data_IF_543129681172
#
_entry.id   IF_543129681172
#
_cell.length_a   1.000
_cell.length_b   1.000
_cell.length_c   1.000
_cell.angle_alpha   90.00
_cell.angle_beta   90.00
_cell.angle_gamma   90.00
#
_symmetry.space_group_name_H-M   'P 1'
#
loop_
_entity.id
_entity.type
_entity.pdbx_description
1 polymer ?
#
# COMPACT_ATOMS: atom_id res chain seq x y z
N UNK A 1 4.84 -11.95 -2.34
CA UNK A 1 5.25 -12.35 -1.21
C UNK A 1 6.12 -11.94 -0.61
N UNK A 2 7.66 -11.64 -1.47
CA UNK A 2 8.93 -10.89 -0.85
C UNK A 2 8.79 -10.17 -0.06
N UNK A 3 7.71 -9.70 0.77
CA UNK A 3 7.75 -8.61 1.14
C UNK A 3 7.30 -9.31 2.55
N UNK A 4 6.14 -9.98 2.43
CA UNK A 4 5.93 -10.52 3.84
C UNK A 4 7.21 -12.02 4.29
N UNK A 5 8.14 -12.76 4.08
CA UNK A 5 9.43 -13.54 4.03
C UNK A 5 10.05 -12.15 4.67
N UNK A 6 10.77 -11.37 3.66
CA UNK A 6 11.19 -10.48 4.55
C UNK A 6 10.77 -10.33 5.75
N UNK A 7 9.72 -9.70 6.12
CA UNK A 7 9.24 -9.40 7.26
C UNK A 7 9.62 -9.98 8.56
N UNK A 8 9.10 -11.76 7.85
CA UNK A 8 9.10 -12.36 8.97
C UNK A 8 10.83 -12.90 9.20
N UNK A 9 11.78 -12.90 8.05
CA UNK A 9 13.04 -13.03 8.50
C UNK A 9 13.14 -11.65 9.28
N UNK A 10 13.35 -10.85 9.02
CA UNK A 10 13.93 -9.37 9.92
C UNK A 10 13.15 -9.52 11.50
N UNK A 11 12.07 -9.81 11.74
CA UNK A 11 11.26 -10.18 13.00
C UNK A 11 12.27 -11.35 13.91
N UNK A 12 12.20 -12.54 13.04
CA UNK A 12 13.22 -13.41 13.66
C UNK A 12 14.94 -12.93 14.29
N UNK A 13 15.25 -12.31 12.96
CA UNK A 13 16.85 -11.79 13.11
C UNK A 13 16.84 -10.68 14.84
N UNK A 14 15.52 -9.65 14.79
CA UNK A 14 15.53 -8.64 15.79
C UNK A 14 15.36 -9.48 17.13
N UNK A 15 14.47 -10.51 17.34
CA UNK A 15 14.12 -11.23 18.14
C UNK A 15 15.06 -12.32 18.42
N UNK A 16 15.75 -13.13 17.23
CA UNK A 16 16.81 -14.25 17.77
C UNK A 16 18.11 -13.81 18.13
N UNK A 17 18.41 -12.23 17.73
CA UNK A 17 19.87 -12.04 18.11
C UNK A 17 20.27 -11.38 19.47
N UNK A 18 19.18 -11.21 20.14
CA UNK A 18 18.99 -10.45 21.57
C UNK A 18 20.14 -11.10 22.45
N UNK A 19 19.91 -12.54 22.82
CA UNK A 19 20.79 -13.31 23.51
C UNK A 19 22.28 -13.37 23.32
N UNK A 20 22.39 -12.91 21.34
CA UNK A 20 24.16 -12.90 21.10
C UNK A 20 24.34 -11.45 21.59
N UNK A 21 23.68 -10.21 21.24
CA UNK A 21 24.22 -9.34 21.42
C UNK A 21 24.38 -8.66 23.04
N UNK A 22 24.17 -9.37 23.69
CA UNK A 22 24.41 -9.34 25.22
C UNK A 22 25.80 -9.52 25.40
N UNK A 23 26.44 -10.78 24.94
CA UNK A 23 28.01 -11.21 24.54
C UNK A 23 28.53 -10.43 23.76
N UNK A 24 28.42 -9.56 22.83
CA UNK A 24 29.17 -8.68 21.96
C UNK A 24 29.96 -7.33 22.90
N UNK A 25 29.13 -7.13 24.29
CA UNK A 25 29.30 -5.83 25.13
C UNK A 25 28.47 -5.00 24.80
N UNK A 26 28.54 -3.57 25.42
CA UNK A 26 27.23 -2.70 25.26
C UNK A 26 27.21 -1.88 24.17
N UNK A 27 28.62 -1.42 23.57
CA UNK A 27 28.54 -0.61 22.23
C UNK A 27 28.37 -1.95 21.16
N UNK A 28 28.70 -2.82 21.20
CA UNK A 28 28.50 -3.75 19.60
C UNK A 28 27.03 -4.31 19.38
N UNK A 29 26.92 -4.91 20.94
CA UNK A 29 25.51 -5.05 21.17
C UNK A 29 23.74 -4.01 21.09
N UNK A 30 24.54 -3.07 21.26
CA UNK A 30 23.54 -1.82 21.38
C UNK A 30 23.00 -1.35 19.59
N UNK A 31 24.38 -1.19 19.08
CA UNK A 31 24.45 -1.22 17.41
C UNK A 31 23.89 -2.44 16.61
N UNK A 32 24.21 -3.79 17.17
CA UNK A 32 23.20 -4.70 16.51
C UNK A 32 21.65 -5.05 16.65
N UNK A 33 21.03 -4.68 17.96
CA UNK A 33 19.79 -4.32 18.43
C UNK A 33 19.09 -3.42 17.66
N UNK A 34 20.03 -2.06 17.93
CA UNK A 34 19.02 -1.09 16.88
C UNK A 34 19.35 -1.46 15.40
N UNK A 35 19.83 -1.71 14.74
CA UNK A 35 19.78 -2.27 13.36
C UNK A 35 19.21 -3.27 12.84
N UNK A 36 19.02 -4.21 14.11
CA UNK A 36 17.62 -5.28 13.73
C UNK A 36 16.68 -4.89 14.15
N UNK A 37 16.25 -4.08 14.85
CA UNK A 37 15.15 -3.41 14.74
C UNK A 37 14.39 -2.48 13.87
N UNK A 38 15.60 -1.83 13.40
CA UNK A 38 15.29 -0.56 12.01
C UNK A 38 15.15 -1.71 11.22
N UNK A 39 15.85 -2.57 10.50
CA UNK A 39 15.45 -3.79 9.59
C UNK A 39 14.36 -4.32 9.83
N UNK A 40 13.86 -4.66 11.26
CA UNK A 40 12.12 -5.08 11.32
C UNK A 40 11.50 -3.88 11.06
N UNK A 41 10.97 -2.53 11.40
CA UNK A 41 10.63 -1.61 11.56
C UNK A 41 10.16 -1.15 10.04
N UNK A 42 11.57 -0.96 9.09
CA UNK A 42 11.31 -1.14 8.09
C UNK A 42 10.55 -2.08 7.42
N UNK A 43 10.84 -3.65 7.52
CA UNK A 43 10.38 -4.46 6.95
C UNK A 43 8.70 -4.12 7.36
N UNK A 44 8.34 -3.96 8.64
CA UNK A 44 6.53 -3.64 9.26
C UNK A 44 6.16 -2.56 8.12
N UNK A 45 6.56 -1.52 8.38
CA UNK A 45 6.41 -0.34 7.03
C UNK A 45 5.91 -0.52 5.83
N UNK A 46 7.37 -1.48 5.31
CA UNK A 46 7.28 -1.73 3.68
C UNK A 46 8.01 -0.24 2.98
N UNK A 47 8.72 0.43 3.65
CA UNK A 47 9.45 1.39 2.78
C UNK A 47 9.96 1.89 3.80
N UNK A 48 11.75 2.17 3.76
CA UNK A 48 12.51 3.00 4.24
C UNK A 48 11.96 5.01 4.14
N UNK A 49 11.76 5.01 5.70
CA UNK A 49 10.82 6.43 6.15
C UNK A 49 11.54 6.56 7.28
N UNK A 50 11.51 7.75 7.64
CA UNK A 50 12.19 8.23 9.08
C UNK A 50 11.54 7.84 9.69
N UNK A 51 10.31 7.85 9.92
CA UNK A 51 9.61 7.90 11.41
C UNK A 51 9.92 6.05 11.39
N UNK A 52 9.48 5.36 10.62
CA UNK A 52 9.79 3.30 10.62
C UNK A 52 11.10 3.18 10.92
N UNK A 53 12.69 4.25 10.61
CA UNK A 53 13.83 4.38 11.44
C UNK A 53 13.88 4.67 12.79
N UNK A 54 13.10 5.82 13.06
CA UNK A 54 12.83 6.21 14.49
C UNK A 54 12.25 5.30 15.37
N UNK A 55 11.40 4.66 14.87
CA UNK A 55 10.31 3.75 16.00
C UNK A 55 11.23 2.28 15.92
N UNK A 56 11.95 1.60 15.14
CA UNK A 56 13.23 1.01 14.95
C UNK A 56 13.92 1.18 15.91
N UNK A 57 14.69 2.25 16.29
CA UNK A 57 15.50 2.74 17.17
C UNK A 57 15.12 3.00 18.93
N UNK A 58 13.95 3.59 18.65
CA UNK A 58 13.11 4.14 20.04
C UNK A 58 12.44 2.24 20.23
N UNK A 59 11.91 1.86 19.19
CA UNK A 59 11.73 0.02 19.86
C UNK A 59 12.99 -0.90 20.28
N UNK A 60 14.31 -1.13 19.63
CA UNK A 60 15.31 -1.64 20.74
C UNK A 60 15.57 -1.15 22.17
N UNK A 61 15.63 0.75 21.76
CA UNK A 61 15.68 1.18 23.11
C UNK A 61 14.74 0.33 24.70
N UNK A 62 13.54 1.26 23.91
CA UNK A 62 12.48 0.44 25.12
C UNK A 62 12.41 -1.23 24.98
N UNK A 63 13.58 -2.16 24.36
CA UNK A 63 13.37 -3.47 24.53
C UNK A 63 14.63 -3.80 25.41
N UNK A 64 15.12 -2.99 25.49
CA UNK A 64 16.50 -3.01 26.10
C UNK A 64 16.04 -2.92 28.03
N UNK A 65 15.59 -2.15 27.95
CA UNK A 65 15.06 -0.92 29.14
C UNK A 65 13.94 -2.03 29.87
N UNK A 66 12.86 -2.55 29.15
CA UNK A 66 12.01 -3.53 29.87
C UNK A 66 12.52 -5.09 29.75
N UNK A 67 13.48 -5.10 29.33
CA UNK A 67 13.80 -6.76 29.10
C UNK A 67 14.15 -7.53 30.44
N UNK A 68 15.30 -6.75 31.60
CA UNK A 68 14.89 -6.96 32.82
C UNK A 68 14.20 -7.01 33.76
N UNK A 69 13.01 -6.06 33.64
CA UNK A 69 11.77 -6.29 34.24
C UNK A 69 10.75 -7.29 33.74
N UNK A 70 10.71 -7.40 32.34
CA UNK A 70 9.34 -8.51 31.96
C UNK A 70 9.98 -8.20 30.53
N UNK A 71 9.95 -9.57 29.73
CA UNK A 71 10.28 -9.79 28.54
C UNK A 71 8.87 -10.07 27.97
N UNK A 72 7.12 -10.06 28.25
CA UNK A 72 6.38 -9.54 27.67
C UNK A 72 6.38 -8.25 27.24
N UNK A 73 6.41 -7.30 28.24
CA UNK A 73 6.89 -5.99 28.43
C UNK A 73 7.87 -5.52 27.27
N UNK A 74 9.53 -5.64 27.16
CA UNK A 74 9.86 -5.72 26.45
C UNK A 74 9.55 -6.12 24.55
N UNK A 75 8.75 -7.03 24.59
CA UNK A 75 8.61 -7.62 23.27
C UNK A 75 7.03 -6.57 22.91
N UNK A 76 6.30 -6.51 23.45
CA UNK A 76 5.36 -5.42 23.31
C UNK A 76 5.93 -3.95 22.82
N UNK A 77 6.87 -3.52 23.54
CA UNK A 77 7.20 -2.05 23.04
C UNK A 77 8.30 -1.92 22.02
N UNK A 78 8.83 -3.16 21.70
CA UNK A 78 9.73 -3.35 20.37
C UNK A 78 8.79 -3.28 19.12
N UNK A 79 7.32 -4.71 19.29
CA UNK A 79 6.60 -4.79 18.31
C UNK A 79 5.83 -3.27 18.18
N UNK A 80 5.37 -2.42 18.69
CA UNK A 80 4.68 -1.52 19.21
C UNK A 80 5.44 -0.66 18.38
N UNK A 81 6.45 -0.69 18.65
CA UNK A 81 7.02 0.97 18.29
C UNK A 81 7.84 1.00 16.69
N UNK A 82 8.53 -0.40 16.27
CA UNK A 82 8.53 -0.73 14.90
C UNK A 82 6.81 -0.60 13.80
N UNK A 83 5.81 -0.67 14.42
CA UNK A 83 4.36 -1.22 13.64
C UNK A 83 4.24 0.77 13.98
N UNK A 84 4.66 1.58 14.47
CA UNK A 84 3.84 3.07 14.94
C UNK A 84 3.98 3.92 13.36
N UNK A 85 4.99 3.60 12.36
CA UNK A 85 4.73 4.15 10.87
C UNK A 85 3.31 3.82 10.47
N UNK A 86 2.86 2.40 9.75
CA UNK A 86 1.99 1.87 9.92
C UNK A 86 0.65 1.91 10.50
N UNK A 87 0.96 2.27 11.79
CA UNK A 87 -0.33 2.06 12.70
C UNK A 87 -0.95 3.68 12.53
N UNK A 88 0.05 4.43 11.96
CA UNK A 88 -0.45 5.77 11.64
C UNK A 88 -1.06 5.89 10.15
N UNK A 89 -0.85 5.22 8.99
CA UNK A 89 -1.42 4.52 7.73
C UNK A 89 -2.94 4.37 8.25
N UNK A 90 -3.27 3.57 9.12
CA UNK A 90 -4.64 2.52 9.48
C UNK A 90 -5.38 3.51 9.76
N UNK A 91 -6.43 3.61 8.98
CA UNK A 91 -7.86 4.47 8.33
C UNK A 91 -8.73 3.82 9.74
N UNK A 92 -9.54 4.64 10.61
CA UNK A 92 -10.83 4.86 11.68
C UNK A 92 -9.96 4.01 12.83
N UNK A 93 -10.30 4.96 13.85
CA UNK A 93 -9.75 5.12 15.01
C UNK A 93 -10.14 3.20 15.66
N UNK A 94 -11.16 2.86 15.15
CA UNK A 94 -11.24 1.13 15.93
C UNK A 94 -10.38 0.26 15.17
N UNK A 95 -10.15 0.37 13.61
CA UNK A 95 -8.98 -0.42 13.05
C UNK A 95 -7.37 0.05 13.62
N UNK A 96 -7.24 1.11 13.58
CA UNK A 96 -6.11 1.81 14.34
C UNK A 96 -5.38 1.10 15.86
N UNK A 97 -6.80 0.89 16.54
CA UNK A 97 -6.90 0.30 18.09
C UNK A 97 -6.46 -1.42 17.93
N UNK A 98 -7.13 -1.38 17.30
CA UNK A 98 -7.03 -2.85 17.05
C UNK A 98 -5.37 -3.38 15.91
N UNK A 99 -4.91 -2.17 15.35
CA UNK A 99 -3.50 -2.69 14.70
C UNK A 99 -2.48 -2.75 15.90
N UNK A 100 -2.66 -1.47 16.58
CA UNK A 100 -1.92 -0.83 17.73
C UNK A 100 -1.91 -2.64 18.81
N UNK A 101 -3.42 -2.57 19.10
CA UNK A 101 -3.38 -3.77 20.30
C UNK A 101 -2.95 -5.03 19.65
N UNK A 102 -2.98 -5.56 18.48
CA UNK A 102 -2.63 -7.11 17.64
C UNK A 102 -0.61 -6.94 18.01
N UNK A 103 -0.42 -5.41 17.72
CA UNK A 103 0.83 -5.43 17.74
C UNK A 103 1.46 -5.34 19.07
N UNK A 104 0.96 -4.85 20.11
CA UNK A 104 1.42 -5.03 21.55
C UNK A 104 1.30 -6.28 22.13
N UNK A 105 0.45 -6.61 22.00
CA UNK A 105 -0.11 -8.29 22.42
C UNK A 105 0.57 -9.35 21.59
N UNK A 106 0.98 -9.39 20.44
CA UNK A 106 1.79 -10.23 19.28
C UNK A 106 2.93 -9.92 20.65
N UNK A 107 3.62 -8.97 19.99
CA UNK A 107 5.09 -8.27 20.46
C UNK A 107 4.91 -8.95 22.03
N UNK A 108 4.02 -8.91 23.40
CA UNK A 108 4.24 -9.67 24.49
C UNK A 108 4.44 -10.94 24.46
N UNK A 109 3.32 -11.55 23.54
CA UNK A 109 3.72 -13.27 23.69
C UNK A 109 4.72 -13.73 22.87
N UNK A 110 5.03 -12.74 21.97
CA UNK A 110 6.40 -13.04 21.14
C UNK A 110 7.52 -13.08 22.55
N UNK A 111 7.46 -12.32 23.37
CA UNK A 111 8.74 -11.73 24.32
C UNK A 111 8.30 -13.11 25.14
N UNK A 112 7.35 -13.61 26.03
CA UNK A 112 7.27 -14.15 26.76
C UNK A 112 7.62 -15.59 26.39
N UNK A 113 7.31 -15.98 24.92
CA UNK A 113 7.45 -17.66 24.47
C UNK A 113 9.04 -17.54 24.56
N UNK A 114 9.61 -16.73 23.97
CA UNK A 114 11.17 -16.33 24.02
C UNK A 114 11.39 -16.91 25.16
N UNK A 115 11.71 -15.87 25.69
CA UNK A 115 12.05 -16.15 27.69
C UNK A 115 11.70 -17.54 28.15
N UNK A 116 10.04 -18.05 27.88
CA UNK A 116 9.65 -19.69 28.25
C UNK A 116 10.87 -20.41 27.47
N UNK A 117 11.26 -20.79 26.76
CA UNK A 117 12.45 -21.38 25.59
C UNK A 117 13.66 -21.05 25.73
N UNK A 118 14.15 -19.60 26.56
CA UNK A 118 15.46 -19.54 26.11
C UNK A 118 16.73 -19.98 26.87
N UNK A 119 15.92 -21.43 27.65
CA UNK A 119 17.03 -22.66 28.52
C UNK A 119 16.69 -24.08 27.30
N UNK A 120 15.77 -23.95 26.24
CA UNK A 120 15.41 -25.06 25.39
C UNK A 120 16.61 -25.18 24.63
N UNK A 121 16.04 -26.89 23.77
CA UNK A 121 17.74 -27.00 22.98
C UNK A 121 17.24 -25.70 21.48
N UNK A 122 18.49 -25.67 21.17
CA UNK A 122 18.37 -25.17 19.85
C UNK A 122 17.40 -25.36 18.87
N UNK A 123 17.36 -26.77 18.53
CA UNK A 123 15.71 -27.11 17.82
C UNK A 123 14.57 -26.08 18.65
N UNK A 124 14.27 -26.28 19.86
CA UNK A 124 12.97 -25.99 20.25
C UNK A 124 12.72 -24.29 19.98
N UNK A 125 14.20 -23.81 20.18
CA UNK A 125 14.22 -22.25 20.33
C UNK A 125 14.19 -21.64 18.76
N UNK A 126 14.84 -22.39 17.68
CA UNK A 126 14.15 -22.38 16.43
C UNK A 126 12.88 -22.30 16.34
N UNK A 127 12.17 -23.15 16.62
CA UNK A 127 10.14 -23.42 16.72
C UNK A 127 9.75 -22.01 17.44
N UNK A 128 10.65 -21.57 18.74
CA UNK A 128 10.03 -20.79 19.25
C UNK A 128 10.24 -19.18 18.79
N UNK A 129 11.15 -19.54 18.05
CA UNK A 129 11.89 -17.99 17.04
C UNK A 129 10.77 -17.59 16.19
N UNK A 130 10.30 -19.00 15.06
CA UNK A 130 9.58 -18.89 14.03
C UNK A 130 8.03 -18.98 13.95
N UNK A 131 7.90 -19.38 15.30
CA UNK A 131 6.20 -19.02 16.19
C UNK A 131 5.78 -17.43 16.81
N UNK A 132 7.40 -17.47 17.33
CA UNK A 132 7.44 -15.74 17.52
C UNK A 132 7.50 -14.32 16.60
N UNK A 133 7.98 -14.83 15.50
CA UNK A 133 8.04 -14.08 14.16
C UNK A 133 6.44 -14.13 13.55
N UNK A 134 6.01 -14.98 13.65
CA UNK A 134 4.51 -15.10 13.29
C UNK A 134 3.56 -14.32 13.93
N UNK A 135 3.81 -14.34 15.41
CA UNK A 135 3.20 -13.27 16.77
C UNK A 135 3.00 -12.05 16.06
N UNK A 136 4.06 -11.65 16.27
CA UNK A 136 4.48 -10.16 15.64
C UNK A 136 3.88 -9.63 14.48
N UNK A 137 3.62 -10.82 13.52
CA UNK A 137 3.18 -10.76 12.34
C UNK A 137 1.98 -10.34 12.24
N UNK A 138 0.81 -10.50 13.56
CA UNK A 138 -1.07 -10.31 13.57
C UNK A 138 -1.31 -8.48 13.57
N UNK A 139 -0.45 -7.54 13.13
CA UNK A 139 -1.14 -6.22 12.96
C UNK A 139 -1.19 -6.36 11.19
N UNK A 140 -0.92 -7.41 10.54
CA UNK A 140 -0.59 -7.32 9.13
C UNK A 140 -2.14 -8.14 8.67
N UNK A 141 -2.94 -8.23 9.80
CA UNK A 141 -4.43 -9.01 9.87
C UNK A 141 -5.21 -7.46 9.40
N UNK A 142 -4.62 -6.58 9.96
CA UNK A 142 -5.55 -5.28 9.74
C UNK A 142 -4.98 -4.34 8.59
N UNK A 143 -5.71 -3.93 8.12
CA UNK A 143 -5.17 -3.23 6.71
C UNK A 143 -5.34 -1.82 6.72
N UNK A 144 -4.00 -1.68 6.61
CA UNK A 144 -3.08 -0.20 7.54
C UNK A 144 -3.30 1.12 6.18
N UNK A 145 -3.14 0.54 4.74
CA UNK A 145 -3.25 1.07 3.53
C UNK A 145 -5.10 1.47 2.89
N UNK A 146 -5.30 2.35 2.25
CA UNK A 146 -6.83 2.49 1.58
C UNK A 146 -6.91 1.21 0.53
N UNK A 147 -7.38 0.17 0.82
CA UNK A 147 -7.98 -0.71 0.02
C UNK A 147 -7.44 -0.19 -1.32
N UNK A 148 -8.35 1.31 -1.93
CA UNK A 148 -8.12 1.59 -3.41
C UNK A 148 -6.90 1.86 -3.77
N UNK A 149 -6.37 2.65 -2.68
CA UNK A 149 -4.70 2.92 -3.05
C UNK A 149 -3.93 1.99 -3.38
N UNK A 150 -4.11 0.99 -2.50
CA UNK A 150 -3.80 -0.73 -3.07
C UNK A 150 -3.95 -1.33 -4.15
N UNK A 151 -5.28 -1.14 -4.64
CA UNK A 151 -5.32 -1.81 -5.83
C UNK A 151 -5.52 -0.97 -7.15
N UNK A 152 -5.07 0.52 -7.20
CA UNK A 152 -4.75 1.16 -8.21
C UNK A 152 -3.58 0.78 -8.44
N UNK A 153 -2.53 0.93 -7.31
CA UNK A 153 -1.19 0.63 -7.42
C UNK A 153 -0.71 -1.01 -8.04
N UNK A 154 -1.61 -1.98 -7.39
CA UNK A 154 -1.26 -2.82 -7.79
C UNK A 154 -1.73 -3.45 -9.56
N UNK A 155 -2.75 -2.59 -10.13
CA UNK A 155 -2.97 -2.58 -11.27
C UNK A 155 -2.07 -1.54 -12.14
N UNK A 156 -1.62 -0.68 -11.87
CA UNK A 156 -0.47 -0.03 -11.57
C UNK A 156 1.12 -0.57 -12.32
N UNK A 157 1.48 -1.47 -11.49
CA UNK A 157 2.30 -3.09 -11.36
C UNK A 157 2.24 -3.35 -12.90
N UNK A 158 1.22 -3.92 -13.25
CA UNK A 158 0.69 -4.98 -13.99
C UNK A 158 0.66 -4.47 -16.07
N UNK A 159 0.30 -2.86 -15.71
CA UNK A 159 -0.01 -2.48 -17.17
C UNK A 159 1.14 -1.82 -17.88
N UNK A 160 1.49 -1.24 -18.54
CA UNK A 160 2.22 -0.19 -19.76
C UNK A 160 1.68 0.75 -20.18
N UNK A 161 2.23 2.13 -20.38
CA UNK A 161 1.40 3.32 -21.23
C UNK A 161 0.76 4.49 -20.06
N UNK A 162 0.35 5.19 -20.48
CA UNK A 162 0.11 6.50 -19.81
C UNK A 162 -0.72 6.27 -18.80
N UNK A 163 -1.70 5.31 -18.46
CA UNK A 163 -2.90 5.11 -17.46
C UNK A 163 -1.85 4.50 -16.00
N UNK A 164 -1.11 4.50 -16.58
CA UNK A 164 0.09 3.49 -15.30
C UNK A 164 0.14 5.07 -14.53
N UNK A 165 0.84 6.05 -14.94
CA UNK A 165 0.76 7.15 -14.13
C UNK A 165 0.32 8.11 -13.45
N UNK A 166 -1.27 8.20 -14.56
CA UNK A 166 -2.13 8.74 -14.07
C UNK A 166 -2.61 7.61 -12.55
N UNK A 167 -2.99 6.16 -12.64
CA UNK A 167 -3.21 5.55 -11.67
C UNK A 167 -2.52 5.26 -10.25
N UNK A 168 -1.16 5.81 -10.63
CA UNK A 168 -0.10 5.67 -9.59
C UNK A 168 -0.69 7.74 -8.76
N UNK A 169 -0.81 8.60 -9.55
CA UNK A 169 -1.06 9.76 -9.19
C UNK A 169 -2.49 9.22 -8.16
N UNK A 170 -3.59 8.84 -8.88
CA UNK A 170 -5.10 8.13 -7.98
C UNK A 170 -4.69 7.63 -6.70
N UNK A 171 -3.80 6.97 -6.39
CA UNK A 171 -3.45 6.04 -5.32
C UNK A 171 -2.52 7.07 -4.23
N UNK A 172 -2.00 7.62 -4.83
CA UNK A 172 -1.12 8.74 -3.98
C UNK A 172 -2.33 9.94 -3.41
N UNK A 173 -3.15 10.01 -4.09
CA UNK A 173 -4.17 11.56 -3.98
C UNK A 173 -5.06 10.43 -2.82
N UNK A 174 -5.40 9.00 -3.06
CA UNK A 174 -6.38 8.11 -2.33
C UNK A 174 -5.89 8.22 -0.80
N UNK A 175 -4.78 8.38 -0.23
CA UNK A 175 -3.44 8.60 0.55
C UNK A 175 -3.57 9.68 1.49
N UNK A 176 -3.67 10.46 0.28
CA UNK A 176 -3.13 12.45 1.00
C UNK A 176 -4.86 12.78 1.68
N UNK A 177 -5.42 12.37 1.45
CA UNK A 177 -7.27 13.20 0.98
C UNK A 177 -7.62 12.26 2.38
N UNK A 178 -7.15 13.45 3.82
CA UNK A 178 -7.86 12.76 5.06
C UNK A 178 -8.95 12.16 5.32
N UNK A 179 -9.71 11.64 4.73
CA UNK A 179 -11.02 10.73 5.10
C UNK A 179 -12.28 11.60 4.08
N UNK A 180 -13.30 10.50 3.82
CA UNK A 180 -14.73 11.32 2.96
C UNK A 180 -15.11 12.20 4.24
N UNK A 181 -14.75 12.28 5.65
CA UNK A 181 -15.67 13.27 6.62
C UNK A 181 -15.59 15.32 6.54
N UNK A 182 -14.56 15.04 5.41
CA UNK A 182 -14.12 16.43 4.66
C UNK A 182 -15.50 16.58 3.44
N UNK A 183 -15.79 15.52 2.82
CA UNK A 183 -16.69 15.86 2.00
C UNK A 183 -18.69 16.42 2.74
N UNK A 184 -19.10 16.78 1.83
CA UNK A 184 -20.57 16.69 2.64
C UNK A 184 -21.44 15.42 1.92
N UNK A 185 -22.52 15.15 2.46
CA UNK A 185 -22.87 13.82 2.14
C UNK A 185 -23.05 13.64 0.74
N UNK A 186 -23.46 14.47 0.04
CA UNK A 186 -23.44 14.32 -1.69
C UNK A 186 -22.36 14.06 -2.66
N UNK A 187 -21.26 14.92 -2.45
CA UNK A 187 -20.07 14.94 -2.53
C UNK A 187 -19.06 13.37 -2.12
N UNK A 188 -19.38 13.57 -1.22
CA UNK A 188 -18.56 11.99 -0.73
C UNK A 188 -19.35 10.49 -1.86
N UNK A 189 -20.65 11.07 -1.66
CA UNK A 189 -21.29 9.35 -2.52
C UNK A 189 -20.68 9.83 -4.09
N UNK A 190 -20.63 10.66 -4.19
CA UNK A 190 -20.32 11.11 -6.06
C UNK A 190 -18.81 10.46 -5.68
N UNK A 191 -17.79 11.09 -4.53
CA UNK A 191 -16.48 10.45 -4.77
C UNK A 191 -16.27 9.01 -4.79
N UNK A 192 -16.85 8.28 -3.77
CA UNK A 192 -17.09 6.87 -3.63
C UNK A 192 -17.52 6.20 -5.03
N UNK A 193 -18.55 6.87 -5.88
CA UNK A 193 -18.64 6.59 -6.98
C UNK A 193 -17.93 6.52 -8.11
N UNK A 194 -17.05 7.55 -8.21
CA UNK A 194 -16.01 7.47 -9.18
C UNK A 194 -14.76 6.79 -8.88
N UNK A 195 -14.44 6.27 -7.38
CA UNK A 195 -13.42 6.04 -6.95
C UNK A 195 -13.93 4.02 -7.57
N UNK A 196 -15.35 4.09 -7.25
CA UNK A 196 -15.50 2.81 -7.67
C UNK A 196 -15.47 2.70 -9.68
N UNK A 197 -15.99 3.30 -10.16
CA UNK A 197 -15.33 3.60 -11.20
C UNK A 197 -14.26 3.52 -11.83
N UNK A 198 -13.49 3.96 -11.31
CA UNK A 198 -12.18 4.33 -11.49
C UNK A 198 -11.18 3.02 -11.53
N UNK A 199 -11.86 2.26 -10.07
CA UNK A 199 -11.53 0.83 -9.98
C UNK A 199 -12.03 -0.50 -11.30
N UNK A 200 -12.40 -0.41 -11.64
CA UNK A 200 -13.45 -0.99 -12.63
C UNK A 200 -13.01 -0.86 -13.86
N UNK A 201 -12.39 0.51 -14.62
CA UNK A 201 -12.23 0.78 -15.29
C UNK A 201 -10.07 0.14 -15.46
N UNK A 202 -9.45 0.45 -14.39
CA UNK A 202 -8.78 0.04 -13.95
C UNK A 202 -8.17 -1.34 -14.46
N UNK A 203 -9.44 -2.66 -13.45
CA UNK A 203 -8.85 -3.79 -13.53
C UNK A 203 -9.26 -4.37 -14.91
N UNK A 204 -10.23 -3.37 -16.14
CA UNK A 204 -10.74 -3.61 -17.23
C UNK A 204 -9.35 -3.52 -18.23
N UNK A 205 -8.18 -2.27 -17.53
CA UNK A 205 -7.26 -2.12 -18.44
C UNK A 205 -6.13 -3.24 -18.13
N UNK A 206 -5.59 -3.58 -17.11
CA UNK A 206 -5.40 -5.09 -16.83
C UNK A 206 -5.53 -6.28 -17.01
N UNK A 207 -6.80 -6.56 -17.82
CA UNK A 207 -7.45 -7.82 -18.47
C UNK A 207 -7.03 -7.31 -20.05
N UNK A 208 -7.40 -6.15 -20.42
CA UNK A 208 -6.83 -5.95 -22.12
C UNK A 208 -5.60 -6.15 -22.18
N UNK A 209 -4.41 -5.45 -21.17
CA UNK A 209 -3.23 -5.71 -21.29
C UNK A 209 -2.77 -7.27 -21.28
N UNK A 210 -3.40 -8.04 -20.71
CA UNK A 210 -2.81 -9.72 -20.30
C UNK A 210 -3.66 -10.21 -21.45
N UNK A 211 -4.49 -10.14 -22.60
CA UNK A 211 -5.00 -10.40 -23.95
C UNK A 211 -4.10 -10.31 -24.76
N UNK A 212 -4.13 -8.94 -25.05
CA UNK A 212 -2.54 -8.64 -25.51
C UNK A 212 -1.18 -9.28 -25.28
N UNK A 213 -0.91 -9.42 -24.33
CA UNK A 213 0.17 -9.99 -24.29
C UNK A 213 0.53 -11.47 -24.73
N UNK A 214 -1.02 -12.01 -24.50
CA UNK A 214 -0.96 -13.57 -25.09
C UNK A 214 -0.92 -13.35 -26.55
N UNK A 215 -1.77 -12.70 -27.02
CA UNK A 215 -1.90 -12.39 -28.40
C UNK A 215 -0.73 -12.10 -29.20
N UNK A 216 0.08 -11.24 -28.56
CA UNK A 216 1.46 -11.15 -28.83
C UNK A 216 2.55 -12.51 -29.02
N UNK A 217 2.18 -13.25 -27.62
CA UNK A 217 2.92 -14.44 -28.16
C UNK A 217 2.65 -15.51 -28.74
N UNK A 218 1.27 -15.58 -28.90
CA UNK A 218 0.87 -16.50 -29.42
C UNK A 218 1.26 -16.43 -31.41
N UNK A 219 1.62 -15.04 -31.57
CA UNK A 219 2.12 -14.18 -33.14
C UNK A 219 3.58 -14.55 -32.63
N UNK A 220 4.42 -14.12 -32.30
CA UNK A 220 6.06 -14.55 -32.09
C UNK A 220 5.73 -16.11 -32.18
N UNK A 221 5.22 -16.66 -31.26
CA UNK A 221 5.55 -18.42 -31.72
C UNK A 221 5.27 -19.04 -33.22
N UNK A 222 4.37 -18.57 -34.07
CA UNK A 222 3.94 -18.71 -35.30
C UNK A 222 5.55 -18.35 -36.63
N UNK A 223 5.55 -17.03 -36.26
CA UNK A 223 6.46 -16.15 -36.62
C UNK A 223 8.01 -17.36 -36.77
N UNK A 224 8.48 -18.05 -35.81
CA UNK A 224 9.57 -18.77 -35.57
C UNK A 224 9.25 -20.19 -35.39
N UNK A 225 7.69 -20.90 -35.88
CA UNK A 225 7.62 -22.06 -36.35
C UNK A 225 7.87 -22.04 -37.60
N UNK A 226 7.57 -21.34 -38.49
CA UNK A 226 7.91 -20.85 -39.78
C UNK A 226 7.01 -21.54 -40.89
N UNK A 227 5.84 -22.14 -40.10
CA UNK A 227 4.65 -23.09 -40.84
C UNK A 227 3.98 -21.26 -41.97
N UNK A 228 3.88 -21.68 -43.12
CA UNK A 228 3.69 -20.72 -43.98
C UNK A 228 2.04 -20.58 -43.34
N UNK A 229 1.33 -19.62 -43.66
CA UNK A 229 0.21 -19.00 -43.36
C UNK A 229 -1.04 -20.04 -44.43
N UNK A 230 -1.91 -20.84 -43.79
CA UNK A 230 -2.87 -21.28 -45.40
C UNK A 230 -3.06 -20.14 -46.33
N UNK A 231 -2.70 -20.53 -47.32
CA UNK A 231 -3.06 -19.64 -49.02
C UNK A 231 -4.23 -19.48 -49.15
N UNK A 232 -4.79 -18.33 -48.50
CA UNK A 232 -5.97 -17.94 -48.87
C UNK A 232 -6.13 -17.24 -47.69
N UNK A 233 -5.43 -16.36 -46.64
CA UNK A 233 -6.05 -15.30 -46.03
C UNK A 233 -5.07 -14.00 -46.34
N UNK A 234 -5.84 -12.80 -46.58
CA UNK A 234 -4.93 -11.44 -46.41
C UNK A 234 -4.54 -11.32 -44.87
N UNK A 235 -3.87 -12.04 -44.22
CA UNK A 235 -3.69 -12.21 -42.77
C UNK A 235 -3.04 -11.33 -42.14
N UNK A 236 -1.75 -10.55 -42.82
CA UNK A 236 -1.28 -9.53 -42.52
C UNK A 236 -2.26 -8.35 -42.25
N UNK A 237 -2.65 -7.50 -43.61
CA UNK A 237 -3.86 -6.56 -43.48
C UNK A 237 -4.89 -6.67 -42.44
N UNK A 238 -5.75 -8.26 -42.10
CA UNK A 238 -6.51 -8.56 -41.51
C UNK A 238 -6.12 -8.33 -39.96
N UNK A 239 -4.79 -9.08 -39.71
CA UNK A 239 -3.86 -8.71 -38.27
C UNK A 239 -3.86 -7.33 -37.70
N UNK A 240 -3.49 -6.35 -38.76
CA UNK A 240 -3.19 -4.84 -38.67
C UNK A 240 -4.44 -4.46 -38.13
N UNK A 241 -5.34 -4.63 -39.20
CA UNK A 241 -6.71 -4.22 -39.03
C UNK A 241 -7.60 -4.69 -37.42
N UNK A 242 -7.21 -5.99 -36.94
CA UNK A 242 -7.59 -6.44 -36.00
C UNK A 242 -6.96 -5.58 -34.51
N UNK A 243 -5.72 -5.00 -35.12
CA UNK A 243 -4.68 -4.86 -34.08
C UNK A 243 -5.08 -2.93 -33.32
N UNK A 244 -5.45 -2.47 -34.74
CA UNK A 244 -6.19 -1.06 -34.67
C UNK A 244 -7.18 -0.45 -33.81
N UNK A 245 -8.35 -1.41 -33.73
CA UNK A 245 -9.44 -1.15 -32.69
C UNK A 245 -8.91 -1.70 -31.39
N UNK A 246 -8.10 -2.31 -30.92
CA UNK A 246 -7.62 -2.84 -29.47
C UNK A 246 -6.83 -1.95 -29.24
N UNK A 247 -5.72 -1.18 -30.09
CA UNK A 247 -5.30 0.11 -29.17
C UNK A 247 -5.74 1.13 -29.26
N UNK A 248 -6.67 1.83 -30.28
CA UNK A 248 -8.11 2.72 -29.69
C UNK A 248 -9.23 2.27 -29.32
N UNK A 249 -9.53 1.00 -28.29
CA UNK A 249 -9.88 0.84 -26.81
C UNK A 249 -9.07 0.84 -25.68
N UNK A 250 -7.77 0.50 -26.02
CA UNK A 250 -6.74 0.88 -24.95
C UNK A 250 -6.94 2.30 -24.56
N UNK A 251 -6.65 3.04 -25.68
CA UNK A 251 -6.31 4.39 -25.35
C UNK A 251 -7.72 5.68 -24.92
N UNK A 252 -8.77 4.84 -25.25
CA UNK A 252 -10.17 5.38 -24.70
C UNK A 252 -9.98 5.37 -23.19
N UNK A 253 -9.99 3.71 -23.14
CA UNK A 253 -10.07 3.75 -21.45
C UNK A 253 -8.87 4.13 -20.56
N UNK A 254 -7.29 4.12 -21.09
CA UNK A 254 -6.48 4.74 -20.31
C UNK A 254 -7.04 7.06 -20.61
N UNK A 255 -7.43 7.16 -21.78
CA UNK A 255 -7.98 8.70 -21.36
C UNK A 255 -9.07 8.71 -20.23
N UNK A 256 -10.17 7.50 -20.13
CA UNK A 256 -10.99 7.44 -19.52
C UNK A 256 -10.82 7.40 -17.63
N UNK A 257 -9.39 6.80 -17.42
CA UNK A 257 -9.09 6.29 -16.09
C UNK A 257 -8.27 7.76 -15.81
N UNK A 258 -7.66 9.03 -16.71
CA UNK A 258 -7.39 10.59 -16.36
C UNK A 258 -8.15 10.92 -16.16
N UNK A 259 -9.15 11.07 -16.83
CA UNK A 259 -10.01 12.28 -16.85
C UNK A 259 -10.75 11.88 -14.89
N UNK A 260 -10.95 10.90 -14.72
CA UNK A 260 -11.68 10.37 -13.23
C UNK A 260 -10.60 10.33 -12.30
N UNK A 261 -9.29 10.34 -12.40
CA UNK A 261 -8.34 11.10 -11.16
C UNK A 261 -8.54 12.32 -11.69
N UNK A 262 -8.34 12.99 -12.69
CA UNK A 262 -8.10 14.48 -12.70
C UNK A 262 -9.89 15.64 -11.96
N UNK A 263 -10.83 14.42 -11.78
CA UNK A 263 -11.70 14.81 -11.45
C UNK A 263 -11.95 14.63 -9.96
N UNK A 264 -11.43 13.72 -9.44
CA UNK A 264 -11.24 13.76 -8.23
C UNK A 264 -10.53 14.42 -7.56
N UNK A 265 -8.91 14.64 -8.31
CA UNK A 265 -7.92 15.72 -7.68
C UNK A 265 -8.97 17.08 -7.56
N UNK A 266 -9.35 17.53 -8.82
CA UNK A 266 -10.49 18.75 -8.51
C UNK A 266 -11.40 18.72 -7.81
N UNK A 267 -12.06 17.80 -7.09
CA UNK A 267 -13.02 17.51 -6.40
C UNK A 267 -12.45 18.01 -4.95
N UNK A 268 -10.93 17.36 -4.88
CA UNK A 268 -10.38 17.08 -3.26
C UNK A 268 -9.83 18.43 -3.12
N UNK A 269 -9.35 19.62 -4.19
CA UNK A 269 -8.81 20.83 -4.34
C UNK A 269 -9.46 21.52 -3.82
N UNK A 270 -10.66 21.59 -4.32
CA UNK A 270 -11.75 22.52 -4.07
C UNK A 270 -12.35 22.42 -2.67
N UNK A 271 -12.63 21.15 -1.90
CA UNK A 271 -12.61 21.13 -0.80
C UNK A 271 -11.47 21.55 0.24
N UNK A 272 -10.01 21.26 -0.28
CA UNK A 272 -9.03 21.91 0.54
C UNK A 272 -9.13 23.29 0.53
N UNK A 273 -9.30 23.73 -0.35
CA UNK A 273 -9.55 25.68 -0.82
C UNK A 273 -10.68 26.32 0.10
N UNK A 274 -11.98 25.30 0.17
CA UNK A 274 -12.85 25.43 0.94
C UNK A 274 -12.53 25.77 2.14
N UNK A 275 -11.83 24.45 2.94
CA UNK A 275 -11.50 24.76 4.20
C UNK A 275 -10.32 25.59 4.30
N UNK A 276 -9.37 25.63 3.63
CA UNK A 276 -8.50 26.77 3.84
C UNK A 276 -9.20 28.19 4.08
N UNK A 277 -10.01 28.78 3.36
CA UNK A 277 -10.82 29.80 3.37
C UNK A 277 -11.97 30.13 4.64
N UNK A 278 -12.35 28.84 4.99
CA UNK A 278 -13.23 28.97 6.21
C UNK A 278 -12.32 28.89 7.59
N UNK A 279 -10.74 28.41 7.53
CA UNK A 279 -9.76 28.52 8.36
C UNK A 279 -9.05 29.89 8.50
N UNK A 280 -9.03 30.80 7.00
CA UNK A 280 -8.70 31.81 7.35
C UNK A 280 -9.31 33.11 6.83
N UNK A 281 -10.63 32.54 7.02
CA UNK A 281 -11.73 33.92 7.10
C UNK A 281 -11.39 35.05 6.39
N UNK A 282 -11.43 34.87 5.00
CA UNK A 282 -11.37 35.61 3.63
C UNK A 282 -12.05 35.45 2.95
N UNK A 283 -13.56 36.14 2.65
CA UNK A 283 -14.62 36.42 1.73
C UNK A 283 -14.17 36.21 0.09
N UNK A 284 -12.87 36.20 -0.17
CA UNK A 284 -12.48 36.55 -1.42
C UNK A 284 -12.28 35.20 -1.96
N UNK A 285 -11.60 34.43 -1.01
CA UNK A 285 -11.25 33.01 -1.41
C UNK A 285 -12.46 32.07 -1.82
N UNK A 286 -13.66 32.37 -0.28
CA UNK A 286 -14.90 31.76 -0.72
C UNK A 286 -15.42 31.63 -2.26
N UNK A 287 -15.45 33.14 -2.33
CA UNK A 287 -16.70 33.33 -3.88
C UNK A 287 -15.36 32.14 -4.86
N UNK A 288 -14.17 32.18 -4.92
CA UNK A 288 -13.64 31.23 -6.09
C UNK A 288 -13.28 30.09 -5.77
N UNK A 289 -14.02 29.17 -4.34
CA UNK A 289 -14.21 27.92 -4.56
C UNK A 289 -15.97 27.71 -4.99
N UNK A 290 -16.63 28.50 -4.84
CA UNK A 290 -17.93 28.54 -5.02
C UNK A 290 -18.07 28.20 -6.22
N UNK A 291 -16.97 28.63 -7.32
CA UNK A 291 -17.32 28.93 -9.04
C UNK A 291 -16.69 27.70 -9.40
N UNK A 292 -15.35 27.06 -8.62
CA UNK A 292 -14.91 25.81 -8.90
C UNK A 292 -16.27 24.88 -9.16
N UNK A 293 -16.93 24.68 -7.49
CA UNK A 293 -17.78 23.69 -7.56
C UNK A 293 -18.98 23.94 -8.50
N UNK A 294 -19.67 24.84 -9.47
CA UNK A 294 -20.59 25.15 -10.42
C UNK A 294 -19.60 23.99 -11.93
N UNK A 295 -18.70 24.48 -11.73
CA UNK A 295 -17.68 24.01 -13.06
C UNK A 295 -18.04 22.23 -12.58
N UNK A 296 -17.96 21.70 -11.75
CA UNK A 296 -17.48 19.92 -11.03
C UNK A 296 -19.12 19.44 -11.46
N UNK A 297 -20.11 20.67 -11.28
CA UNK A 297 -21.50 19.86 -11.64
C UNK A 297 -22.06 19.84 -13.17
N UNK A 298 -21.04 20.92 -14.06
CA UNK A 298 -21.78 20.86 -14.94
C UNK A 298 -20.66 19.84 -16.18
N UNK A 299 -19.07 19.72 -15.70
CA UNK A 299 -18.66 18.45 -16.20
C UNK A 299 -18.93 16.85 -15.51
N UNK A 300 -19.79 17.10 -14.70
CA UNK A 300 -20.10 15.69 -14.05
C UNK A 300 -21.28 15.78 -14.91
N UNK A 301 -22.35 16.66 -15.52
CA UNK A 301 -23.69 16.52 -16.17
C UNK A 301 -22.90 16.06 -17.45
N UNK A 302 -22.19 16.18 -18.25
CA UNK A 302 -21.48 16.07 -19.50
C UNK A 302 -21.11 14.61 -19.11
N UNK A 303 -20.65 14.36 -18.09
CA UNK A 303 -20.35 12.37 -17.90
C UNK A 303 -20.78 11.52 -17.34
N UNK A 304 -21.87 11.79 -16.80
CA UNK A 304 -23.63 11.15 -17.13
C UNK A 304 -24.22 10.98 -18.57
N UNK A 305 -24.33 12.09 -19.48
CA UNK A 305 -25.27 11.92 -20.33
C UNK A 305 -24.12 11.66 -21.22
N UNK A 306 -22.77 11.16 -21.43
CA UNK A 306 -21.89 10.42 -22.19
C UNK A 306 -21.56 8.84 -22.32
N UNK A 307 -22.76 8.47 -21.51
CA UNK A 307 -23.13 6.78 -21.12
C UNK A 307 -23.89 6.59 -21.26
#
# INVERSE_FOLDING_TARGET
MLRKIAFVAAAALSLGLSPLALRLGPVAGSLLLVAAAVLFAVAASGALVSLAVAGGALGALAFGLAGAASPAAAGAALAGLCFAERSVRVRGRGARLLHVGAALSGGALAGSLLAAFGAASLALRGVALAVSAVLVALPFLVDADDPVAHALDGVAGEITGPARASLREGAELRRTVAGEELLDRRAARQARATWSSLLRLAEARARLERTLAVGRAAQGREARTGEPPPAGAGGAEAARAAGAPAEAVVGKVDARIADHVAALTRAYTAVSAARAAEASLDDAALVGVETMGDSLEQVSKTMVEEV
#
